data_IF_494721052125
#
_entry.id   IF_494721052125
#
_cell.length_a   1.000
_cell.length_b   1.000
_cell.length_c   1.000
_cell.angle_alpha   90.00
_cell.angle_beta   90.00
_cell.angle_gamma   90.00
#
_symmetry.space_group_name_H-M   'P 1'
#
loop_
_entity.id
_entity.type
_entity.pdbx_description
1 polymer ?
#
# COMPACT_ATOMS: atom_id res chain seq x y z
N UNK A 1 -29.62 2.49 58.50
CA UNK A 1 -28.84 2.50 57.31
C UNK A 1 -27.62 3.78 57.25
N UNK A 2 -26.46 3.15 57.84
CA UNK A 2 -25.39 3.90 56.98
C UNK A 2 -24.42 3.47 56.35
N UNK A 3 -23.95 2.83 55.23
CA UNK A 3 -22.65 2.37 55.06
C UNK A 3 -21.78 3.05 54.22
N UNK A 4 -20.69 2.80 55.42
CA UNK A 4 -19.66 3.00 55.35
C UNK A 4 -18.58 3.11 53.82
N UNK A 5 -18.43 3.46 52.92
CA UNK A 5 -17.64 3.86 51.79
C UNK A 5 -15.94 4.34 52.23
N UNK A 6 -15.31 2.93 52.36
CA UNK A 6 -14.14 3.04 52.81
C UNK A 6 -13.55 3.18 51.62
N UNK A 7 -12.52 4.45 50.95
CA UNK A 7 -11.73 4.58 49.91
C UNK A 7 -10.51 3.17 49.76
N UNK A 8 -10.50 2.68 49.08
CA UNK A 8 -9.43 1.63 48.38
C UNK A 8 -8.41 2.32 47.85
N UNK A 9 -7.28 2.08 48.32
CA UNK A 9 -5.48 2.73 48.08
C UNK A 9 -5.62 2.72 46.65
N UNK A 10 -5.08 3.78 46.65
CA UNK A 10 -4.58 4.28 45.33
C UNK A 10 -2.92 3.82 44.52
N UNK A 11 -3.30 2.84 44.08
CA UNK A 11 -1.61 1.87 43.54
C UNK A 11 -0.99 3.40 43.27
N UNK A 12 0.21 3.60 43.69
CA UNK A 12 1.06 4.78 43.03
C UNK A 12 1.70 3.89 41.70
N UNK A 13 1.59 4.51 40.28
CA UNK A 13 2.29 4.28 39.28
C UNK A 13 3.51 5.25 39.29
N UNK A 14 4.81 4.34 39.74
CA UNK A 14 5.70 4.55 39.40
C UNK A 14 6.18 5.17 37.85
N UNK A 15 6.64 6.23 37.52
CA UNK A 15 6.91 6.54 36.36
C UNK A 15 8.30 6.44 36.48
N UNK A 16 8.81 5.42 35.64
CA UNK A 16 10.32 5.20 35.47
C UNK A 16 10.48 5.58 34.38
N UNK A 17 11.44 6.37 34.21
CA UNK A 17 11.89 7.46 33.33
C UNK A 17 12.19 6.75 32.10
N UNK A 18 11.88 6.44 31.21
CA UNK A 18 12.53 6.27 29.65
C UNK A 18 11.21 5.95 28.98
N UNK A 19 10.45 7.31 28.10
CA UNK A 19 10.04 7.13 27.33
C UNK A 19 10.41 7.28 25.98
N UNK A 20 10.60 5.97 25.72
CA UNK A 20 11.13 5.70 24.29
C UNK A 20 9.72 6.16 23.65
N UNK A 21 10.21 7.04 22.76
CA UNK A 21 9.14 7.78 21.52
C UNK A 21 8.53 6.74 20.99
N UNK A 22 7.14 6.06 21.52
CA UNK A 22 6.29 5.00 20.60
C UNK A 22 6.62 5.38 19.39
N UNK A 23 7.11 5.86 18.10
CA UNK A 23 7.17 5.71 16.52
C UNK A 23 5.72 4.54 16.12
N UNK A 24 4.76 5.32 16.28
CA UNK A 24 3.06 4.97 16.02
C UNK A 24 3.32 5.18 14.55
N UNK A 25 3.84 3.83 14.25
CA UNK A 25 3.89 3.46 12.26
C UNK A 25 2.23 3.34 12.13
N UNK A 26 1.73 3.40 10.68
CA UNK A 26 0.80 3.22 9.79
C UNK A 26 0.27 2.21 10.22
N UNK A 27 -0.87 1.09 10.62
CA UNK A 27 -1.12 -0.33 11.07
C UNK A 27 -0.86 -1.04 9.27
N UNK A 28 -0.49 -1.84 9.26
CA UNK A 28 -0.18 -3.01 8.09
C UNK A 28 -1.51 -3.02 7.21
N UNK A 29 -1.12 -2.17 6.28
CA UNK A 29 -2.29 -2.39 5.37
C UNK A 29 -3.38 -3.52 4.94
N UNK A 30 -4.37 -3.58 4.96
CA UNK A 30 -5.19 -4.52 4.96
C UNK A 30 -5.04 -5.39 3.48
N UNK A 31 -4.58 -6.92 3.51
CA UNK A 31 -4.81 -7.79 2.33
C UNK A 31 -6.20 -7.21 1.14
N UNK A 32 -5.62 -6.99 0.07
CA UNK A 32 -6.62 -7.05 -0.78
C UNK A 32 -7.95 -7.70 -0.43
N UNK A 33 -9.13 -6.96 -0.17
CA UNK A 33 -10.25 -7.65 0.22
C UNK A 33 -11.30 -7.80 -1.15
N UNK A 34 -12.05 -8.69 -1.44
CA UNK A 34 -13.11 -8.57 -2.40
C UNK A 34 -14.08 -7.40 -2.71
N UNK A 35 -13.99 -6.74 -1.69
CA UNK A 35 -14.65 -5.14 -1.47
C UNK A 35 -13.50 -4.09 -2.86
N UNK A 36 -12.09 -4.45 -1.96
CA UNK A 36 -11.61 -3.56 -3.06
C UNK A 36 -11.45 -3.79 -4.70
N UNK A 37 -11.42 -5.16 -4.69
CA UNK A 37 -11.65 -5.73 -5.64
C UNK A 37 -12.41 -5.01 -6.98
N UNK A 38 -13.57 -5.33 -6.61
CA UNK A 38 -14.90 -4.48 -7.07
C UNK A 38 -15.08 -3.23 -7.19
N UNK A 39 -14.41 -2.26 -6.21
CA UNK A 39 -14.52 -0.90 -6.22
C UNK A 39 -13.26 -0.68 -7.68
N UNK A 40 -11.86 -1.39 -7.54
CA UNK A 40 -11.15 -1.28 -8.52
C UNK A 40 -11.70 -1.93 -10.22
N UNK A 41 -12.26 -2.67 -10.11
CA UNK A 41 -13.25 -3.08 -11.28
C UNK A 41 -14.03 -2.26 -11.79
N UNK A 42 -15.14 -1.64 -10.81
CA UNK A 42 -15.68 -0.69 -10.88
C UNK A 42 -15.10 0.52 -11.82
N UNK A 43 -13.66 1.16 -11.17
CA UNK A 43 -13.10 2.01 -11.62
C UNK A 43 -12.14 2.02 -12.73
N UNK A 44 -11.69 1.21 -12.98
CA UNK A 44 -11.71 0.74 -14.57
C UNK A 44 -12.54 -0.01 -15.67
N UNK A 45 -13.48 -0.11 -15.50
CA UNK A 45 -14.89 -0.50 -16.09
C UNK A 45 -14.83 0.54 -16.88
N UNK A 46 -13.96 1.25 -17.97
CA UNK A 46 -14.34 2.05 -18.78
C UNK A 46 -15.13 1.89 -20.22
N UNK A 47 -16.10 2.50 -20.70
CA UNK A 47 -16.39 1.71 -21.96
C UNK A 47 -15.57 1.88 -23.23
N UNK A 48 -14.72 2.90 -23.12
CA UNK A 48 -14.11 3.52 -24.28
C UNK A 48 -12.61 2.82 -24.26
N UNK A 49 -12.07 1.73 -23.41
CA UNK A 49 -10.85 1.06 -23.17
C UNK A 49 -10.30 0.47 -24.24
N UNK A 50 -10.79 0.16 -24.85
CA UNK A 50 -11.01 -0.29 -26.70
C UNK A 50 -10.28 0.48 -27.50
N UNK A 51 -11.35 1.08 -27.53
CA UNK A 51 -10.90 2.64 -28.56
C UNK A 51 -9.77 2.79 -28.05
N UNK A 52 -9.14 3.19 -26.99
CA UNK A 52 -8.01 3.62 -26.53
C UNK A 52 -7.03 3.14 -26.28
N UNK A 53 -7.07 1.29 -26.21
CA UNK A 53 -6.28 0.46 -26.61
C UNK A 53 -5.70 0.49 -27.96
N UNK A 54 -6.65 0.71 -28.95
CA UNK A 54 -6.67 0.91 -30.21
C UNK A 54 -6.04 1.52 -31.15
N UNK A 55 -6.10 3.42 -30.58
CA UNK A 55 -5.35 4.53 -31.05
C UNK A 55 -3.97 4.23 -29.84
N UNK A 56 -3.59 3.72 -28.90
CA UNK A 56 -2.13 3.31 -28.16
C UNK A 56 -1.48 2.77 -28.94
N UNK A 57 -2.29 1.92 -29.53
CA UNK A 57 -2.08 0.39 -30.21
C UNK A 57 -1.34 0.95 -31.59
N UNK A 58 -2.00 1.99 -32.16
CA UNK A 58 -1.86 2.36 -33.57
C UNK A 58 -0.91 3.51 -33.53
N UNK A 59 -0.63 4.40 -32.89
CA UNK A 59 0.18 5.02 -32.37
C UNK A 59 1.72 4.96 -31.83
N UNK A 60 2.22 3.74 -30.95
CA UNK A 60 3.40 2.88 -30.74
C UNK A 60 3.40 2.39 -32.20
N UNK A 61 2.66 1.46 -33.23
CA UNK A 61 3.16 1.14 -34.15
C UNK A 61 3.77 2.12 -35.31
N UNK A 62 3.57 3.00 -35.16
CA UNK A 62 3.91 4.29 -35.83
C UNK A 62 5.64 4.54 -35.36
N UNK A 63 5.66 4.16 -33.70
CA UNK A 63 7.23 4.66 -33.00
C UNK A 63 7.82 3.42 -33.39
N UNK A 64 8.93 3.59 -34.00
CA UNK A 64 10.47 2.99 -33.63
C UNK A 64 10.37 2.54 -31.96
N UNK A 65 10.49 1.29 -32.41
CA UNK A 65 10.92 1.18 -30.05
C UNK A 65 12.21 1.31 -30.37
N UNK A 66 12.28 2.00 -28.52
CA UNK A 66 13.28 3.15 -29.04
C UNK A 66 14.78 1.75 -28.69
N UNK A 67 15.44 2.09 -29.46
CA UNK A 67 17.25 1.75 -29.43
C UNK A 67 17.30 1.36 -27.70
N UNK A 68 17.54 -0.03 -27.66
CA UNK A 68 18.22 -0.28 -26.22
C UNK A 68 19.75 0.22 -26.18
N UNK A 69 19.19 1.96 -25.94
CA UNK A 69 20.91 2.58 -25.62
C UNK A 69 22.04 2.28 -24.90
N UNK A 70 21.08 0.60 -23.85
CA UNK A 70 22.70 0.11 -23.38
C UNK A 70 22.52 -0.88 -22.95
N UNK A 71 24.07 -1.89 -23.35
CA UNK A 71 23.68 -3.26 -23.74
C UNK A 71 23.41 -3.90 -22.30
N UNK A 72 23.64 -2.99 -20.89
CA UNK A 72 23.94 -3.41 -19.91
C UNK A 72 22.51 -3.75 -18.95
N UNK A 73 21.43 -3.35 -19.59
CA UNK A 73 20.01 -3.03 -19.08
C UNK A 73 19.37 -4.30 -18.05
N UNK A 74 19.93 -5.60 -18.70
CA UNK A 74 19.24 -7.40 -18.72
C UNK A 74 20.59 -8.11 -18.05
N UNK A 75 21.34 -7.71 -17.80
CA UNK A 75 22.57 -8.25 -17.81
C UNK A 75 22.42 -9.32 -16.32
N UNK A 76 21.13 -8.56 -14.94
CA UNK A 76 20.95 -9.01 -13.61
C UNK A 76 20.19 -10.28 -14.37
N UNK A 77 19.16 -10.60 -15.01
CA UNK A 77 18.52 -11.21 -15.54
C UNK A 77 19.20 -12.84 -15.70
N UNK A 78 20.32 -12.65 -16.13
CA UNK A 78 21.03 -13.53 -16.36
C UNK A 78 21.64 -14.53 -14.96
N UNK A 79 21.64 -13.85 -13.55
CA UNK A 79 21.57 -14.79 -12.93
C UNK A 79 20.28 -15.39 -12.50
N UNK A 80 19.41 -15.61 -12.81
CA UNK A 80 18.11 -16.11 -12.27
C UNK A 80 17.47 -16.84 -13.69
N UNK A 81 17.75 -17.25 -14.83
CA UNK A 81 17.87 -18.10 -15.81
C UNK A 81 18.81 -19.63 -15.63
#
# INVERSE_FOLDING_TARGET
MKSDISPKATTKIAVDATAKKLEVHAPPVEEFNERDWKILVELFDRKDSEEIEEDIKKKLSWLAPEPVWEDDSLDFLQEFL
#
